data_IF_811126845754
#
_entry.id   IF_811126845754
#
_cell.length_a   1.000
_cell.length_b   1.000
_cell.length_c   1.000
_cell.angle_alpha   90.00
_cell.angle_beta   90.00
_cell.angle_gamma   90.00
#
_symmetry.space_group_name_H-M   'P 1'
#
loop_
_entity.id
_entity.type
_entity.pdbx_description
1 polymer ?
#
# COMPACT_ATOMS: atom_id res chain seq x y z
N UNK A 1 -4.35 -1.64 46.10
CA UNK A 1 -5.16 -1.48 45.41
C UNK A 1 -5.67 -0.07 44.95
N UNK A 2 -4.93 0.16 43.73
CA UNK A 2 -5.94 1.53 42.17
C UNK A 2 -4.66 1.29 41.19
N UNK A 3 -4.82 0.30 40.42
CA UNK A 3 -4.15 0.57 39.15
C UNK A 3 -5.04 2.27 38.63
N UNK A 4 -4.06 3.29 38.63
CA UNK A 4 -4.90 4.26 38.01
C UNK A 4 -5.13 4.11 36.56
N UNK A 5 -6.26 3.74 36.02
CA UNK A 5 -6.31 2.93 34.70
C UNK A 5 -6.59 4.42 33.94
N UNK A 6 -5.90 4.25 32.72
CA UNK A 6 -5.53 5.63 31.47
C UNK A 6 -7.06 5.86 31.19
N UNK A 7 -7.89 6.87 30.59
CA UNK A 7 -9.14 7.45 30.91
C UNK A 7 -9.62 6.61 29.54
N UNK A 8 -10.50 5.93 28.96
CA UNK A 8 -11.01 5.55 27.70
C UNK A 8 -11.50 6.34 26.51
N UNK A 9 -10.99 7.46 26.88
CA UNK A 9 -11.43 8.31 25.96
C UNK A 9 -10.17 8.66 24.95
N UNK A 10 -8.98 8.22 25.64
CA UNK A 10 -7.56 8.22 24.75
C UNK A 10 -7.69 7.36 23.78
N UNK A 11 -8.53 6.41 24.11
CA UNK A 11 -8.54 4.97 23.27
C UNK A 11 -9.28 4.94 21.19
N UNK A 12 -10.31 5.84 21.71
CA UNK A 12 -11.18 6.01 20.64
C UNK A 12 -10.60 7.10 19.44
N UNK A 13 -9.99 8.39 20.27
CA UNK A 13 -9.51 9.25 19.62
C UNK A 13 -8.15 8.99 18.72
N UNK A 14 -7.52 8.22 19.46
CA UNK A 14 -6.36 7.32 18.78
C UNK A 14 -6.46 6.56 17.66
N UNK A 15 -8.02 6.00 17.39
CA UNK A 15 -8.16 5.15 16.51
C UNK A 15 -9.07 6.26 15.44
N UNK A 16 -9.66 7.42 15.44
CA UNK A 16 -10.21 7.84 14.51
C UNK A 16 -9.08 8.52 14.33
N UNK A 17 -8.02 8.99 14.58
CA UNK A 17 -6.90 9.70 13.75
C UNK A 17 -6.03 8.66 12.83
N UNK A 18 -6.25 7.23 13.18
CA UNK A 18 -5.89 5.65 12.36
C UNK A 18 -6.90 5.89 11.63
N UNK A 19 -8.40 6.32 11.42
CA UNK A 19 -8.91 5.72 10.74
C UNK A 19 -8.87 6.69 9.58
N UNK A 20 -9.07 8.19 10.14
CA UNK A 20 -9.06 8.95 8.80
C UNK A 20 -7.58 9.27 8.17
N UNK A 21 -6.30 8.74 9.03
CA UNK A 21 -5.18 8.78 8.22
C UNK A 21 -4.96 7.41 7.35
N UNK A 22 -6.02 6.64 7.90
CA UNK A 22 -5.64 4.86 7.24
C UNK A 22 -6.58 5.14 6.11
N UNK A 23 -7.57 6.30 5.58
CA UNK A 23 -8.75 6.64 4.34
C UNK A 23 -8.01 7.24 3.99
N UNK A 24 -7.29 8.19 4.30
CA UNK A 24 -6.11 9.20 3.23
C UNK A 24 -4.91 8.35 2.87
N UNK A 25 -4.66 7.37 3.21
CA UNK A 25 -3.41 6.70 2.81
C UNK A 25 -4.18 5.71 1.70
N UNK A 26 -5.74 5.06 2.22
CA UNK A 26 -6.44 4.36 1.43
C UNK A 26 -6.71 4.73 -0.03
N UNK A 27 -7.10 6.02 -0.55
CA UNK A 27 -7.00 6.55 -1.63
C UNK A 27 -5.81 6.57 -2.11
N UNK A 28 -4.64 7.00 -1.84
CA UNK A 28 -3.43 7.29 -2.31
C UNK A 28 -3.13 5.37 -2.73
N UNK A 29 -3.37 4.50 -2.70
CA UNK A 29 -3.25 3.42 -3.48
C UNK A 29 -3.92 2.97 -3.63
N UNK A 30 -4.88 3.64 -4.04
CA UNK A 30 -6.77 2.31 -5.05
C UNK A 30 -6.15 2.80 -6.35
N UNK A 31 -5.64 1.58 -6.90
CA UNK A 31 -5.20 0.98 -8.08
C UNK A 31 -6.45 1.33 -9.23
N UNK A 32 -7.54 1.30 -8.81
CA UNK A 32 -8.86 2.14 -9.50
C UNK A 32 -8.91 3.35 -9.74
N UNK A 33 -8.50 3.96 -8.99
CA UNK A 33 -8.77 5.72 -8.98
C UNK A 33 -7.20 6.31 -9.78
N UNK A 34 -6.21 5.62 -9.81
CA UNK A 34 -5.00 5.79 -10.38
C UNK A 34 -4.93 5.57 -12.41
N UNK A 35 -6.12 5.82 -12.82
CA UNK A 35 -5.96 5.71 -14.18
C UNK A 35 -5.39 6.77 -15.40
N UNK A 36 -4.45 7.72 -14.35
CA UNK A 36 -3.46 8.79 -14.70
C UNK A 36 -2.17 7.97 -14.80
N UNK A 37 -1.69 7.95 -16.18
CA UNK A 37 -0.20 7.44 -15.96
C UNK A 37 1.12 7.81 -15.35
N UNK A 38 0.34 9.37 -14.99
CA UNK A 38 1.62 10.54 -14.57
C UNK A 38 2.03 9.54 -12.84
N UNK A 39 0.32 9.34 -12.39
CA UNK A 39 0.00 8.85 -11.09
C UNK A 39 0.70 7.52 -10.99
N UNK A 40 0.53 6.25 -11.84
CA UNK A 40 1.22 5.30 -11.45
C UNK A 40 2.61 5.15 -11.40
N UNK A 41 3.09 5.88 -12.25
CA UNK A 41 4.20 5.88 -12.37
C UNK A 41 5.46 6.85 -10.96
N UNK A 42 4.53 7.56 -10.33
CA UNK A 42 5.13 8.41 -9.22
C UNK A 42 4.72 7.41 -8.26
N UNK A 43 3.62 7.05 -8.24
CA UNK A 43 3.66 5.98 -6.69
C UNK A 43 4.36 4.72 -6.67
N UNK A 44 4.72 3.96 -7.86
CA UNK A 44 5.41 2.83 -8.28
C UNK A 44 6.82 3.55 -8.33
N UNK A 45 7.13 4.59 -8.20
CA UNK A 45 8.70 4.98 -7.74
C UNK A 45 8.74 5.42 -6.38
N UNK A 46 7.47 6.35 -5.72
CA UNK A 46 7.64 5.94 -3.93
C UNK A 46 7.51 4.72 -3.45
N UNK A 47 7.13 3.69 -3.84
CA UNK A 47 7.03 2.60 -3.64
C UNK A 47 8.39 1.89 -3.43
N UNK A 48 9.41 2.20 -4.66
CA UNK A 48 10.76 1.40 -4.42
C UNK A 48 11.89 2.54 -3.50
N UNK A 49 11.31 4.09 -3.52
CA UNK A 49 12.14 4.40 -2.82
C UNK A 49 11.57 4.51 -0.93
N UNK A 50 10.83 4.15 -0.89
CA UNK A 50 10.09 4.17 0.73
C UNK A 50 9.50 2.88 0.96
N UNK A 51 10.11 1.97 1.91
CA UNK A 51 10.34 0.40 2.03
C UNK A 51 8.56 0.30 3.10
N UNK A 52 8.55 1.63 3.90
CA UNK A 52 7.52 1.71 4.84
C UNK A 52 5.87 1.76 4.12
N UNK A 53 6.05 3.27 2.93
CA UNK A 53 4.92 3.50 1.93
C UNK A 53 4.84 1.92 1.37
N UNK A 54 5.80 1.48 0.98
CA UNK A 54 5.78 -0.51 0.43
C UNK A 54 5.21 -1.04 1.03
N UNK A 55 5.05 -1.29 2.40
CA UNK A 55 4.46 -2.24 3.12
C UNK A 55 3.50 -1.68 3.19
N UNK A 56 2.81 -0.30 3.56
CA UNK A 56 1.76 0.13 3.75
C UNK A 56 0.71 0.00 2.74
N UNK A 57 1.08 -0.48 1.32
CA UNK A 57 0.68 0.09 0.10
C UNK A 57 0.20 -2.05 -0.26
N UNK A 58 1.32 -2.81 0.13
CA UNK A 58 0.90 -4.61 0.56
C UNK A 58 -0.36 -4.67 1.33
N UNK A 59 -0.14 -3.95 2.76
CA UNK A 59 -1.44 -4.46 3.69
C UNK A 59 -2.84 -4.22 2.51
N UNK A 60 -2.59 -2.73 2.53
CA UNK A 60 -3.78 -1.94 1.55
C UNK A 60 -4.16 -2.84 0.65
N UNK A 61 -3.39 -3.34 -0.19
CA UNK A 61 -4.23 -4.10 -1.54
C UNK A 61 -4.35 -5.31 -1.73
N UNK A 62 -3.98 -6.22 0.28
CA UNK A 62 -4.17 -7.53 0.47
C UNK A 62 -5.95 -7.27 1.33
N UNK A 63 -5.78 -6.17 2.03
CA UNK A 63 -7.27 -5.96 2.48
C UNK A 63 -8.08 -5.84 1.38
N UNK A 64 -7.83 -5.02 0.48
CA UNK A 64 -8.94 -4.62 -0.68
C UNK A 64 -9.46 -5.66 -1.77
N UNK A 65 -8.36 -6.98 -1.01
CA UNK A 65 -8.53 -8.33 -2.03
C UNK A 65 -8.15 -7.99 -3.36
N UNK A 66 -6.81 -7.44 -3.62
CA UNK A 66 -6.27 -7.00 -4.99
C UNK A 66 -6.04 -8.61 -5.31
N UNK A 67 -6.14 -8.69 -7.13
CA UNK A 67 -5.33 -9.52 -7.66
C UNK A 67 -4.16 -9.41 -7.64
N UNK A 68 -3.46 -10.21 -7.64
CA UNK A 68 -2.12 -10.24 -8.06
C UNK A 68 -1.67 -9.98 -9.61
N UNK A 69 -2.43 -10.48 -10.48
CA UNK A 69 -2.29 -9.68 -12.07
C UNK A 69 -3.28 -7.98 -11.97
N UNK A 70 -4.08 -7.45 -11.25
CA UNK A 70 -4.06 -6.18 -11.33
C UNK A 70 -3.01 -5.29 -10.49
N UNK A 71 -2.61 -5.97 -9.65
CA UNK A 71 -0.72 -5.11 -9.12
C UNK A 71 0.34 -5.54 -10.68
N UNK A 72 0.67 -6.51 -11.03
CA UNK A 72 1.14 -6.94 -12.32
C UNK A 72 1.06 -5.75 -13.34
N UNK A 73 -0.57 -5.65 -13.56
CA UNK A 73 -0.83 -4.90 -14.97
C UNK A 73 -0.79 -3.53 -14.35
N UNK A 74 -1.00 -2.89 -13.37
CA UNK A 74 -0.32 -1.50 -12.47
C UNK A 74 1.05 -1.58 -12.75
N UNK A 75 1.98 -2.23 -11.92
CA UNK A 75 3.71 -2.56 -12.76
C UNK A 75 3.85 -1.87 -14.03
N UNK A 76 3.31 -2.71 -14.61
CA UNK A 76 3.32 -2.95 -16.06
C UNK A 76 2.92 -1.65 -17.37
N UNK A 77 1.82 -0.88 -16.72
CA UNK A 77 1.48 0.27 -16.80
C UNK A 77 2.37 1.47 -16.45
N UNK A 78 2.93 1.53 -15.16
CA UNK A 78 3.86 2.04 -14.64
C UNK A 78 5.17 2.27 -15.68
N UNK A 79 6.02 1.03 -15.26
CA UNK A 79 6.64 0.89 -16.77
C UNK A 79 7.09 1.49 -17.60
N UNK A 80 5.73 0.79 -18.69
CA UNK A 80 5.72 1.57 -20.02
C UNK A 80 5.36 2.91 -20.10
N UNK A 81 5.20 3.54 -18.84
CA UNK A 81 5.31 5.23 -18.41
C UNK A 81 6.64 6.02 -18.32
N UNK A 82 7.60 4.91 -17.53
CA UNK A 82 9.08 5.31 -16.72
C UNK A 82 9.76 4.76 -18.13
N UNK A 83 9.76 4.52 -18.98
CA UNK A 83 10.52 4.03 -20.36
C UNK A 83 11.24 2.79 -19.30
N UNK A 84 10.07 1.68 -19.19
CA UNK A 84 11.04 0.34 -19.29
C UNK A 84 11.43 0.42 -17.81
N UNK A 85 11.04 0.97 -16.76
CA UNK A 85 11.69 1.23 -15.66
C UNK A 85 11.46 0.12 -15.01
N UNK A 86 12.10 -0.68 -14.41
CA UNK A 86 11.83 -2.36 -13.37
C UNK A 86 11.25 -2.03 -12.28
N UNK A 87 10.16 -2.55 -11.91
CA UNK A 87 9.39 -2.74 -10.70
C UNK A 87 9.12 -4.00 -10.28
N UNK A 88 9.91 -5.11 -10.76
CA UNK A 88 9.47 -6.38 -10.00
C UNK A 88 10.09 -6.24 -8.83
N UNK A 89 10.57 -5.77 -8.28
CA UNK A 89 11.40 -5.96 -6.58
C UNK A 89 9.84 -5.13 -5.71
N UNK A 90 9.11 -4.90 -6.24
CA UNK A 90 7.61 -4.76 -5.72
C UNK A 90 6.67 -5.68 -6.24
N UNK A 91 6.14 -6.26 -6.97
CA UNK A 91 5.50 -7.47 -7.03
C UNK A 91 6.03 -8.87 -6.90
N UNK A 92 7.28 -9.01 -6.72
CA UNK A 92 8.10 -10.61 -5.64
C UNK A 92 8.16 -9.84 -4.13
N UNK A 93 8.06 -8.86 -3.82
CA UNK A 93 7.96 -7.93 -2.38
C UNK A 93 6.54 -8.00 -2.05
N UNK A 94 5.06 -7.97 -3.21
CA UNK A 94 3.58 -8.23 -2.77
C UNK A 94 3.96 -9.95 -2.70
N UNK A 95 3.98 -10.70 -3.36
CA UNK A 95 4.13 -11.88 -3.32
C UNK A 95 4.44 -12.53 -2.38
N UNK A 96 5.97 -12.36 -1.78
CA UNK A 96 6.47 -12.79 -0.46
C UNK A 96 5.97 -12.26 0.58
N UNK A 97 4.91 -10.74 0.80
CA UNK A 97 3.80 -10.75 1.52
C UNK A 97 2.67 -11.31 1.90
N UNK A 98 2.35 -12.00 1.20
CA UNK A 98 1.07 -12.95 0.27
C UNK A 98 1.95 -14.32 0.97
N UNK A 99 2.81 -14.59 1.24
CA UNK A 99 2.81 -15.99 1.38
C UNK A 99 3.05 -16.89 0.41
N UNK A 100 3.24 -16.26 -1.11
CA UNK A 100 3.39 -16.84 -2.22
C UNK A 100 5.21 -17.53 -2.47
N UNK A 101 5.93 -17.77 -1.58
CA UNK A 101 7.01 -18.22 -1.16
C UNK A 101 6.98 -19.75 -1.59
N UNK A 102 7.49 -20.08 -2.36
CA UNK A 102 7.26 -21.32 -3.12
C UNK A 102 7.86 -21.74 -4.62
N UNK A 103 8.96 -21.52 -4.56
CA UNK A 103 9.94 -22.15 -6.22
C UNK A 103 11.42 -21.81 -5.12
#
# INVERSE_FOLDING_TARGET
MRLMGMPAEDFFARNQENEAVAEQRASTFDLAELTKGTQLMKLADDLMGDHRLQKAAFVWWEHNQYALTKIDEFLKQASRKANGKNYDEIHNGYLLHRGYTGF
#
